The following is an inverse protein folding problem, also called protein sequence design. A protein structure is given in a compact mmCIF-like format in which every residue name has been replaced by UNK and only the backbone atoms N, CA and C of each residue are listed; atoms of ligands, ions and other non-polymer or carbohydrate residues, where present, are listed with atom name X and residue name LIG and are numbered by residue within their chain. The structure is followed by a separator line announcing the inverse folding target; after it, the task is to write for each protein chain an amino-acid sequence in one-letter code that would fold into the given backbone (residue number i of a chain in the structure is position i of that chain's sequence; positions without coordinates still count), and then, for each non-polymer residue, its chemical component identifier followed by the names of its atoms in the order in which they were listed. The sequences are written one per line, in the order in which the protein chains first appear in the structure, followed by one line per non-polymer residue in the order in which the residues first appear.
data_IF_681602143237
#
_entry.id   IF_681602143237
#
_cell.length_a   1.000
_cell.length_b   1.000
_cell.length_c   1.000
_cell.angle_alpha   90.00
_cell.angle_beta   90.00
_cell.angle_gamma   90.00
#
_symmetry.space_group_name_H-M   'P 1'
#
loop_
_entity.id
_entity.type
_entity.pdbx_description
1 polymer ?
#
# COMPACT_ATOMS: atom_id res chain seq x y z
N UNK A 1 -11.13 -7.01 5.59
CA UNK A 1 -12.49 -7.86 5.77
C UNK A 1 -13.16 -7.14 7.59
N UNK A 2 -13.15 -6.69 8.29
CA UNK A 2 -13.44 -6.11 8.78
C UNK A 2 -14.85 -5.00 8.70
N UNK A 3 -13.82 -4.08 7.94
CA UNK A 3 -14.75 -2.44 6.99
C UNK A 3 -16.21 -3.83 5.90
N UNK A 4 -15.50 -4.36 5.46
CA UNK A 4 -16.02 -4.52 3.75
C UNK A 4 -17.57 -5.39 4.72
N UNK A 5 -17.19 -6.15 5.95
CA UNK A 5 -18.40 -6.66 6.21
C UNK A 5 -19.29 -5.61 6.85
N UNK A 6 -18.60 -5.07 7.73
CA UNK A 6 -19.70 -4.36 8.37
C UNK A 6 -20.40 -2.94 8.05
N UNK A 7 -19.31 -2.47 6.67
CA UNK A 7 -20.02 -1.51 5.32
C UNK A 7 -21.06 -1.94 4.62
N UNK A 8 -20.71 -3.21 4.28
CA UNK A 8 -21.96 -4.36 3.46
C UNK A 8 -23.11 -4.44 4.02
N UNK A 9 -23.55 -4.56 5.25
CA UNK A 9 -24.47 -4.50 6.31
C UNK A 9 -24.94 -3.72 6.51
N UNK A 10 -24.19 -2.22 6.71
CA UNK A 10 -24.81 -0.97 6.86
C UNK A 10 -25.74 -0.21 6.04
N UNK A 11 -27.21 0.18 6.04
CA UNK A 11 -27.73 0.94 4.99
C UNK A 11 -27.32 2.22 4.56
N UNK A 12 -27.31 2.54 3.65
CA UNK A 12 -26.35 4.08 2.58
C UNK A 12 -26.93 4.97 3.87
N UNK A 13 -28.36 5.69 4.53
CA UNK A 13 -28.50 6.17 5.18
C UNK A 13 -27.50 6.55 6.98
N UNK A 14 -27.35 5.13 7.41
CA UNK A 14 -26.28 5.28 8.22
C UNK A 14 -24.89 5.41 8.03
N UNK A 15 -24.32 5.08 6.68
CA UNK A 15 -22.88 5.37 6.22
C UNK A 15 -22.87 6.88 5.80
N UNK A 16 -24.20 7.50 5.80
CA UNK A 16 -24.22 8.98 5.49
C UNK A 16 -23.90 9.86 7.14
N UNK A 17 -25.17 9.39 8.29
CA UNK A 17 -24.88 9.88 8.88
C UNK A 17 -23.76 9.72 9.97
N UNK A 18 -23.36 10.93 10.82
CA UNK A 18 -21.71 11.09 11.43
C UNK A 18 -21.68 10.41 12.65
N UNK A 19 -22.88 9.84 13.63
CA UNK A 19 -22.72 9.39 14.35
C UNK A 19 -22.65 7.68 14.32
N UNK A 20 -23.90 7.25 13.24
CA UNK A 20 -24.01 5.73 12.88
C UNK A 20 -23.27 5.51 11.84
N UNK A 21 -22.52 6.26 11.22
CA UNK A 21 -21.10 5.52 9.94
C UNK A 21 -19.96 5.96 10.44
N UNK A 22 -19.82 7.39 10.54
CA UNK A 22 -18.28 8.18 10.53
C UNK A 22 -17.97 8.02 11.74
N UNK A 23 -18.83 7.69 13.13
CA UNK A 23 -18.33 7.49 14.38
C UNK A 23 -17.59 5.72 14.77
N UNK A 24 -18.40 5.18 14.26
CA UNK A 24 -18.15 3.85 14.83
C UNK A 24 -16.04 3.29 14.06
N UNK A 25 -16.66 4.13 12.89
CA UNK A 25 -15.21 3.65 11.82
C UNK A 25 -14.53 4.55 12.21
N UNK A 26 -14.11 5.69 12.79
CA UNK A 26 -13.03 6.10 13.22
C UNK A 26 -12.87 5.88 14.49
N UNK A 27 -13.54 5.13 15.25
CA UNK A 27 -13.30 4.07 16.57
C UNK A 27 -12.48 2.82 16.46
N UNK A 28 -12.87 2.56 15.22
CA UNK A 28 -12.36 1.09 14.98
C UNK A 28 -10.88 1.19 14.34
N UNK A 29 -10.77 2.60 13.39
CA UNK A 29 -9.74 3.01 13.04
C UNK A 29 -8.48 3.81 13.62
N UNK A 30 -8.90 4.48 14.66
CA UNK A 30 -8.41 5.21 15.72
C UNK A 30 -7.99 4.26 16.49
N UNK A 31 -8.78 2.99 17.24
CA UNK A 31 -7.97 2.09 18.12
C UNK A 31 -6.55 0.93 17.49
N UNK A 32 -6.67 1.13 16.30
CA UNK A 32 -5.69 0.18 14.91
C UNK A 32 -4.37 0.91 15.30
N UNK A 33 -4.83 2.26 14.86
CA UNK A 33 -4.14 3.81 14.74
C UNK A 33 -3.09 3.77 16.27
N UNK A 34 -3.74 3.51 16.98
CA UNK A 34 -2.91 3.99 18.47
C UNK A 34 -2.44 2.48 19.01
N UNK A 35 -2.35 1.32 18.37
CA UNK A 35 -1.83 0.56 18.71
C UNK A 35 -0.24 0.51 17.26
N UNK A 36 -0.53 0.68 16.64
CA UNK A 36 0.65 1.10 15.26
C UNK A 36 1.38 2.36 15.93
N UNK A 37 0.57 3.45 16.38
CA UNK A 37 1.73 5.04 17.08
C UNK A 37 2.49 4.13 18.33
N UNK A 38 1.87 3.37 18.93
CA UNK A 38 2.88 2.25 19.91
C UNK A 38 3.82 1.51 19.05
N UNK A 39 3.87 0.75 18.45
CA UNK A 39 4.59 0.14 17.61
C UNK A 39 5.57 1.05 17.26
N UNK A 40 5.54 2.12 17.10
CA UNK A 40 6.00 3.27 15.78
C UNK A 40 6.15 2.85 14.53
N UNK A 41 5.18 2.02 13.97
CA UNK A 41 5.09 1.92 12.39
C UNK A 41 3.97 2.50 11.70
N UNK A 42 4.49 3.71 11.38
CA UNK A 42 4.52 4.75 10.19
C UNK A 42 3.76 4.13 8.85
N UNK A 43 4.63 3.01 8.68
CA UNK A 43 4.54 2.62 7.48
C UNK A 43 2.72 1.41 6.93
N UNK A 44 2.58 0.95 8.16
CA UNK A 44 1.73 -0.01 7.89
C UNK A 44 0.38 0.68 8.47
N UNK A 45 0.72 1.88 9.51
CA UNK A 45 -0.30 3.07 9.44
C UNK A 45 -0.82 3.70 8.62
N UNK A 46 0.05 4.11 7.40
CA UNK A 46 -0.06 4.88 6.35
C UNK A 46 -1.06 3.62 5.30
N UNK A 47 -0.39 2.91 5.22
CA UNK A 47 -1.38 1.60 4.23
C UNK A 47 -2.75 1.55 5.26
N UNK A 48 -2.79 1.39 6.32
CA UNK A 48 -4.33 1.08 6.50
C UNK A 48 -5.37 1.84 6.97
N UNK A 49 -4.77 3.58 6.69
CA UNK A 49 -5.61 4.63 6.68
C UNK A 49 -5.75 4.86 5.02
N UNK A 50 -4.80 4.32 4.04
CA UNK A 50 -5.37 4.81 2.44
C UNK A 50 -6.06 3.49 1.99
N UNK A 51 -6.19 2.37 2.87
CA UNK A 51 -6.91 1.14 2.46
C UNK A 51 -8.60 1.81 3.26
N UNK A 52 -8.18 2.17 4.04
CA UNK A 52 -9.72 2.40 5.26
C UNK A 52 -10.66 3.58 4.63
N UNK A 53 -10.02 4.37 4.05
CA UNK A 53 -10.29 5.64 3.37
C UNK A 53 -11.10 5.06 1.92
N UNK A 54 -10.10 4.31 1.65
CA UNK A 54 -10.73 4.05 0.03
C UNK A 54 -11.54 2.71 0.14
N UNK A 55 -12.01 1.66 1.22
CA UNK A 55 -13.17 1.71 1.60
C UNK A 55 -14.71 2.06 2.18
N UNK A 56 -13.78 3.34 2.42
CA UNK A 56 -15.11 3.84 3.61
C UNK A 56 -15.49 4.66 2.24
N UNK A 57 -14.84 5.38 1.18
CA UNK A 57 -15.47 6.25 -0.63
C UNK A 57 -15.98 4.67 -1.02
N UNK A 58 -15.61 3.90 -1.12
CA UNK A 58 -16.37 2.77 -2.02
C UNK A 58 -17.50 2.48 -1.10
N UNK A 59 -18.02 2.39 -0.18
CA UNK A 59 -18.95 2.28 0.43
C UNK A 59 -20.24 3.27 0.28
N UNK A 60 -19.79 4.35 -0.12
CA UNK A 60 -20.68 5.47 -0.65
C UNK A 60 -20.28 6.72 0.75
N UNK A 61 -19.85 6.61 1.51
CA UNK A 61 -19.56 8.08 2.23
C UNK A 61 -19.42 9.33 1.63
N UNK A 62 -19.77 10.19 2.37
CA UNK A 62 -20.00 11.48 1.79
C UNK A 62 -18.57 12.04 1.40
N UNK A 63 -18.09 12.99 0.67
CA UNK A 63 -16.82 13.46 0.36
C UNK A 63 -16.06 14.09 1.34
N UNK A 64 -17.24 14.81 2.46
CA UNK A 64 -17.19 15.72 3.67
C UNK A 64 -16.25 14.77 4.99
N UNK A 65 -17.43 13.45 5.01
CA UNK A 65 -16.04 12.65 5.61
C UNK A 65 -14.65 12.22 5.58
N UNK A 66 -14.97 12.23 4.17
CA UNK A 66 -13.59 11.89 3.74
C UNK A 66 -12.35 13.08 4.01
N UNK A 67 -12.79 14.23 3.66
CA UNK A 67 -12.24 15.47 3.73
C UNK A 67 -11.95 15.51 5.06
N UNK A 68 -12.60 15.38 6.07
CA UNK A 68 -12.75 15.38 7.52
C UNK A 68 -11.48 14.50 8.25
N UNK A 69 -11.90 13.30 8.02
CA UNK A 69 -10.83 12.29 8.09
C UNK A 69 -9.17 12.92 7.21
N UNK A 70 -9.41 12.71 6.18
CA UNK A 70 -7.98 13.29 5.82
C UNK A 70 -7.25 14.36 6.53
N UNK A 71 -8.41 15.27 6.86
CA UNK A 71 -7.51 16.71 7.53
C UNK A 71 -7.17 16.02 8.73
N UNK A 72 -7.73 15.21 9.35
CA UNK A 72 -7.87 15.01 11.35
C UNK A 72 -6.68 14.36 10.78
N UNK A 73 -5.99 13.03 10.40
CA UNK A 73 -5.07 12.24 9.44
C UNK A 73 -3.80 13.25 9.58
N UNK A 74 -3.81 14.39 8.87
CA UNK A 74 -2.52 14.93 8.24
C UNK A 74 -2.45 16.19 9.77
N UNK A 75 -3.41 16.49 10.79
CA UNK A 75 -3.29 17.48 11.98
C UNK A 75 -2.38 16.06 12.82
N UNK A 76 -2.93 14.88 12.85
CA UNK A 76 -2.81 13.94 13.87
C UNK A 76 -1.22 13.39 14.15
N UNK A 77 -0.93 13.24 12.29
CA UNK A 77 0.80 12.95 11.72
C UNK A 77 1.47 14.26 12.33
N UNK A 78 1.37 15.59 12.37
CA UNK A 78 1.77 17.46 12.60
C UNK A 78 2.10 16.97 14.18
N UNK A 79 1.19 16.69 14.69
CA UNK A 79 0.98 16.53 15.96
C UNK A 79 2.34 15.39 16.68
N UNK A 80 2.12 14.44 15.68
CA UNK A 80 2.55 13.18 15.85
C UNK A 80 4.39 13.60 15.31
N UNK A 81 4.90 14.36 15.04
CA UNK A 81 5.64 14.83 14.70
C UNK A 81 6.04 15.47 15.35
N UNK A 82 5.58 16.27 16.11
CA UNK A 82 6.26 17.22 17.00
C UNK A 82 6.24 16.70 18.02
N UNK A 83 5.82 15.75 18.65
CA UNK A 83 6.05 14.61 19.96
C UNK A 83 7.11 13.94 20.16
N UNK A 84 8.03 13.61 19.01
CA UNK A 84 8.97 12.34 18.82
C UNK A 84 10.27 13.13 18.44
N UNK A 85 11.53 13.72 18.74
CA UNK A 85 12.59 14.35 17.74
C UNK A 85 12.92 13.48 16.92
N UNK A 86 12.58 11.98 16.60
CA UNK A 86 13.18 10.68 15.63
C UNK A 86 12.29 11.29 14.75
N UNK A 87 10.79 11.49 15.06
CA UNK A 87 10.16 11.13 13.85
C UNK A 87 10.03 12.84 13.18
N UNK A 88 10.46 13.70 13.76
CA UNK A 88 11.24 14.95 12.93
C UNK A 88 12.14 14.75 12.00
N UNK A 89 13.25 14.30 12.94
CA UNK A 89 14.51 13.74 12.27
C UNK A 89 14.37 13.19 11.10
N UNK A 90 13.42 12.11 10.97
CA UNK A 90 13.32 11.47 9.77
C UNK A 90 12.57 12.23 8.85
N UNK A 91 11.81 12.96 9.11
CA UNK A 91 11.19 14.13 7.86
C UNK A 91 12.12 14.71 7.32
N UNK A 92 13.07 15.79 8.84
CA UNK A 92 14.43 16.15 8.17
C UNK A 92 15.24 15.90 7.22
N UNK A 93 15.43 14.66 7.50
CA UNK A 93 16.76 13.87 6.61
C UNK A 93 15.84 13.20 5.15
N UNK A 94 14.64 12.89 5.33
CA UNK A 94 14.17 12.76 3.75
C UNK A 94 13.88 13.94 3.03
N UNK A 95 14.22 15.58 3.54
CA UNK A 95 13.76 16.55 2.85
C UNK A 95 15.50 16.87 2.43
N UNK A 96 16.23 16.54 3.27
CA UNK A 96 17.83 16.98 3.04
C UNK A 96 18.30 15.65 4.16
N UNK A 97 18.53 14.65 2.86
CA UNK A 97 19.16 13.55 3.35
C UNK A 97 21.16 13.89 3.36
N UNK A 98 21.66 14.71 2.66
CA UNK A 98 22.96 14.75 3.34
C UNK A 98 22.61 14.96 5.07
N UNK A 99 22.01 15.35 6.06
CA UNK A 99 22.13 15.59 7.25
C UNK A 99 21.92 14.57 8.30
N UNK A 100 22.01 13.16 7.19
CA UNK A 100 22.43 11.83 8.00
C UNK A 100 22.84 10.73 7.12
N UNK A 101 24.17 11.59 6.79
CA UNK A 101 24.90 10.25 5.84
C UNK A 101 25.45 9.23 6.32
N UNK A 102 24.58 8.25 7.73
CA UNK A 102 24.99 7.15 7.75
C UNK A 102 24.01 6.45 8.09
N UNK A 103 22.89 7.00 7.87
CA UNK A 103 21.45 6.10 8.66
C UNK A 103 20.28 6.88 7.46
N UNK A 104 19.34 6.99 7.61
CA UNK A 104 18.05 7.04 7.05
C UNK A 104 18.51 7.75 5.09
N UNK A 105 19.47 8.90 5.47
CA UNK A 105 19.73 9.54 4.49
C UNK A 105 20.62 8.75 3.49
N UNK A 106 21.58 8.40 4.19
CA UNK A 106 22.12 7.05 3.45
C UNK A 106 21.72 6.45 2.39
N UNK A 107 20.66 5.35 3.31
CA UNK A 107 19.43 4.67 2.36
C UNK A 107 19.05 5.52 1.16
N UNK A 108 18.43 6.46 1.49
CA UNK A 108 17.74 7.66 -0.04
C UNK A 108 19.07 7.36 -0.81
N UNK A 109 20.14 7.63 -0.69
CA UNK A 109 21.31 8.28 -1.47
C UNK A 109 22.07 6.79 -2.52
N UNK A 110 22.07 5.41 -1.56
CA UNK A 110 22.05 4.21 -1.77
C UNK A 110 20.78 3.86 -2.73
N UNK A 111 19.91 3.77 -2.41
CA UNK A 111 19.14 3.40 -3.36
C UNK A 111 18.53 4.78 -4.55
N UNK A 112 18.84 5.57 -4.82
CA UNK A 112 19.39 6.22 -5.83
C UNK A 112 20.24 6.18 -6.54
N UNK A 113 21.96 5.93 -6.44
CA UNK A 113 22.57 5.19 -7.25
C UNK A 113 22.45 3.52 -7.80
N UNK A 114 21.81 3.00 -7.31
CA UNK A 114 21.23 1.41 -7.36
C UNK A 114 20.53 1.78 -8.99
N UNK A 115 19.26 2.61 -8.37
CA UNK A 115 18.42 3.14 -9.80
C UNK A 115 19.32 3.49 -11.06
N UNK A 116 20.42 4.47 -11.11
CA UNK A 116 20.59 5.27 -11.35
C UNK A 116 22.25 4.66 -12.14
N UNK A 117 22.53 3.62 -11.51
CA UNK A 117 23.43 2.74 -12.35
C UNK A 117 23.04 1.96 -12.87
N UNK A 118 21.93 1.21 -13.10
CA UNK A 118 21.57 0.49 -13.67
C UNK A 118 21.07 0.46 -15.26
N UNK A 119 21.38 1.96 -16.20
CA UNK A 119 21.11 2.40 -17.39
C UNK A 119 19.87 1.98 -17.87
N UNK A 120 20.17 1.88 -18.66
CA UNK A 120 18.61 1.56 -20.06
C UNK A 120 18.20 -0.30 -19.59
N UNK A 121 19.49 -0.99 -19.47
CA UNK A 121 19.58 -2.37 -20.21
C UNK A 121 20.08 -3.04 -18.46
N UNK A 122 20.26 -2.45 -17.53
CA UNK A 122 20.68 -3.12 -15.90
C UNK A 122 22.46 -3.78 -16.33
N UNK A 123 22.94 -4.08 -15.26
CA UNK A 123 23.77 -4.82 -14.99
C UNK A 123 23.69 -6.55 -15.35
N UNK A 124 22.42 -7.02 -15.10
CA UNK A 124 22.85 -7.97 -15.37
C UNK A 124 22.08 -8.54 -13.88
N UNK A 125 21.96 -9.86 -13.98
CA UNK A 125 21.03 -10.85 -12.70
C UNK A 125 22.16 -10.72 -11.81
N UNK A 126 21.50 -10.68 -10.30
CA UNK A 126 23.12 -10.98 -9.31
C UNK A 126 24.27 -10.12 -9.58
N UNK A 127 24.71 -9.35 -10.53
CA UNK A 127 25.65 -7.99 -10.82
C UNK A 127 25.21 -6.75 -10.36
N UNK A 128 24.37 -6.51 -8.95
CA UNK A 128 23.76 -5.51 -8.40
C UNK A 128 25.09 -4.95 -7.44
N UNK A 129 25.80 -3.90 -7.74
CA UNK A 129 26.98 -3.80 -6.91
C UNK A 129 26.58 -3.27 -5.65
N UNK A 130 25.47 -2.04 -5.80
CA UNK A 130 24.54 -1.96 -4.31
C UNK A 130 24.35 -2.82 -2.99
N UNK A 131 23.62 -4.19 -3.46
CA UNK A 131 22.92 -5.17 -3.12
C UNK A 131 24.30 -5.55 -1.77
N UNK A 132 25.68 -5.78 -2.56
CA UNK A 132 26.37 -6.55 -1.32
C UNK A 132 27.36 -5.71 -0.32
N UNK A 133 27.49 -4.37 -0.80
CA UNK A 133 28.26 -3.50 -0.07
C UNK A 133 27.38 -2.47 0.46
N UNK A 134 26.27 -1.58 -0.12
CA UNK A 134 25.97 -0.43 0.60
C UNK A 134 24.12 -0.31 1.02
N UNK A 135 23.44 -1.35 0.13
CA UNK A 135 21.95 -1.09 0.51
C UNK A 135 21.54 -1.53 1.74
N UNK A 136 21.10 -0.94 2.97
CA UNK A 136 20.26 -1.50 4.18
C UNK A 136 19.12 -2.40 3.13
N UNK A 137 19.21 -3.22 3.97
CA UNK A 137 18.19 -4.18 4.22
C UNK A 137 17.37 -4.44 2.22
N UNK A 138 18.42 -5.03 1.59
CA UNK A 138 17.74 -5.41 0.22
C UNK A 138 16.68 -6.60 -0.05
N UNK A 139 16.77 -7.10 1.00
CA UNK A 139 16.38 -8.42 0.56
C UNK A 139 14.51 -7.96 1.03
N UNK A 140 14.44 -7.09 1.56
CA UNK A 140 13.09 -6.35 2.48
C UNK A 140 12.55 -5.52 1.49
N UNK A 141 13.01 -4.33 1.88
CA UNK A 141 11.91 -2.68 1.75
C UNK A 141 12.93 -2.15 0.81
N UNK A 142 14.26 -2.37 0.19
CA UNK A 142 15.23 -2.34 -1.45
C UNK A 142 14.85 -2.98 -2.33
N UNK A 143 14.27 -3.97 -2.49
CA UNK A 143 14.63 -5.10 -3.67
C UNK A 143 14.14 -4.23 -4.61
N UNK A 144 13.26 -3.23 -4.61
CA UNK A 144 13.11 -2.44 -5.95
C UNK A 144 14.00 -1.99 -6.64
N UNK A 145 14.97 -1.12 -5.79
CA UNK A 145 16.02 -0.31 -6.03
C UNK A 145 17.15 -1.16 -6.80
N UNK A 146 17.60 -2.83 -5.69
CA UNK A 146 18.33 -3.41 -6.57
C UNK A 146 17.90 -3.89 -8.24
N UNK A 147 16.42 -4.24 -8.29
CA UNK A 147 15.79 -4.83 -9.11
C UNK A 147 16.18 -3.82 -10.92
N UNK A 148 16.00 -2.65 -10.01
CA UNK A 148 16.26 -1.49 -11.25
C UNK A 148 17.83 -1.36 -11.68
N UNK A 149 18.35 -1.73 -10.32
CA UNK A 149 20.50 -1.96 -11.28
C UNK A 149 20.12 -3.27 -12.00
N UNK A 150 20.04 -4.43 -11.43
CA UNK A 150 20.39 -5.04 -12.31
C UNK A 150 19.65 -5.54 -13.51
N UNK A 151 18.42 -5.45 -13.74
CA UNK A 151 17.32 -5.09 -14.89
C UNK A 151 17.58 -3.76 -16.02
N UNK A 152 17.99 -2.82 -15.73
CA UNK A 152 17.28 -1.54 -16.25
C UNK A 152 16.62 -1.15 -16.07
N UNK A 153 16.51 0.27 -16.83
CA UNK A 153 15.38 1.10 -16.89
C UNK A 153 14.43 0.21 -17.53
N UNK A 154 14.82 -0.12 -18.80
CA UNK A 154 13.26 -0.97 -19.48
C UNK A 154 12.11 -1.52 -18.95
N UNK A 155 13.16 -3.26 -18.67
CA UNK A 155 12.75 -4.07 -17.67
C UNK A 155 11.91 -3.55 -16.48
N UNK A 156 12.51 -2.73 -15.78
CA UNK A 156 11.42 -2.52 -14.57
C UNK A 156 10.35 -1.63 -15.05
N UNK A 157 10.57 -0.82 -15.80
CA UNK A 157 9.35 -0.40 -16.61
C UNK A 157 8.05 -1.16 -16.96
N UNK A 158 8.78 -2.24 -17.49
CA UNK A 158 7.28 -3.49 -17.72
C UNK A 158 6.60 -4.00 -16.84
N UNK A 159 7.57 -4.10 -15.53
CA UNK A 159 7.58 -4.63 -14.41
C UNK A 159 6.40 -4.05 -13.52
N UNK A 160 6.89 -2.00 -13.71
CA UNK A 160 5.80 -1.41 -13.09
C UNK A 160 3.99 -1.29 -14.03
N UNK A 161 4.27 -1.63 -15.51
CA UNK A 161 3.20 -2.01 -15.99
C UNK A 161 2.71 -3.49 -15.82
N UNK A 162 3.14 -4.32 -15.05
CA UNK A 162 2.65 -5.82 -15.11
C UNK A 162 1.81 -5.20 -13.49
N UNK A 163 2.89 -4.39 -12.84
CA UNK A 163 2.07 -4.27 -11.52
C UNK A 163 0.51 -3.59 -11.29
N UNK A 164 1.00 -2.50 -11.88
CA UNK A 164 -0.25 -1.44 -12.65
C UNK A 164 -1.91 -2.90 -13.12
N UNK A 165 -1.28 -3.14 -14.17
CA UNK A 165 -2.26 -4.23 -14.46
C UNK A 165 -2.71 -5.48 -13.95
N UNK A 166 -1.72 -5.72 -12.79
CA UNK A 166 -2.28 -6.25 -11.53
C UNK A 166 -2.98 -5.39 -10.94
N UNK A 167 -2.89 -4.90 -10.58
CA UNK A 167 -4.15 -3.98 -9.63
C UNK A 167 -5.51 -3.91 -10.43
N UNK A 168 -5.00 -3.42 -11.63
CA UNK A 168 -6.29 -2.86 -12.95
C UNK A 168 -7.25 -4.15 -13.12
N UNK A 169 -6.53 -5.37 -13.02
CA UNK A 169 -7.45 -6.78 -12.76
C UNK A 169 -8.31 -7.13 -11.65
N UNK A 170 -7.36 -6.51 -10.50
CA UNK A 170 -8.33 -7.06 -9.34
C UNK A 170 -9.81 -5.89 -8.88
N UNK A 171 -9.38 -5.04 -9.67
CA UNK A 171 -10.61 -3.44 -9.22
C UNK A 171 -11.35 -4.08 -10.71
N UNK A 172 -11.08 -4.84 -11.77
CA UNK A 172 -12.23 -5.60 -12.64
C UNK A 172 -13.04 -6.44 -11.92
N UNK A 173 -11.98 -7.56 -11.17
CA UNK A 173 -13.28 -8.46 -10.06
C UNK A 173 -13.57 -7.77 -9.40
N UNK A 174 -13.26 -6.70 -8.37
CA UNK A 174 -14.29 -5.90 -7.63
C UNK A 174 -15.65 -5.62 -8.32
N UNK A 175 -15.10 -5.23 -9.39
CA UNK A 175 -16.38 -4.21 -10.19
C UNK A 175 -17.65 -5.35 -10.48
N UNK A 176 -17.12 -6.69 -10.94
CA UNK A 176 -17.94 -7.74 -10.92
C UNK A 176 -18.56 -8.52 -10.28
N UNK A 177 -18.08 -8.37 -8.61
CA UNK A 177 -18.26 -9.01 -7.60
C UNK A 177 -20.06 -9.21 -7.25
N UNK A 178 -20.25 -10.45 -6.81
CA UNK A 178 -21.64 -10.76 -6.69
C UNK A 178 -22.23 -10.19 -5.82
N UNK A 179 -22.08 -9.55 -4.58
CA UNK A 179 -22.36 -8.71 -3.13
C UNK A 179 -22.08 -7.96 -2.60
N UNK A 180 -21.98 -6.87 -2.28
CA UNK A 180 -21.42 -5.55 -1.66
C UNK A 180 -20.31 -5.88 -0.86
N UNK A 181 -20.03 -6.95 -0.25
CA UNK A 181 -19.15 -7.68 0.81
C UNK A 181 -17.94 -8.21 0.09
N UNK A 182 -18.43 -8.81 -0.98
CA UNK A 182 -17.15 -9.52 -2.08
C UNK A 182 -16.76 -8.21 -2.65
N UNK A 183 -17.30 -7.35 -3.55
CA UNK A 183 -17.18 -5.76 -3.92
C UNK A 183 -16.22 -4.76 -3.18
N UNK A 184 -16.48 -4.88 -1.86
CA UNK A 184 -15.40 -3.90 -0.95
C UNK A 184 -14.45 -4.70 -0.54
N UNK A 185 -13.98 -5.67 0.10
CA UNK A 185 -13.14 -7.61 0.02
C UNK A 185 -12.28 -6.79 -0.94
N UNK A 186 -12.43 -7.19 -2.39
CA UNK A 186 -11.67 -7.23 -3.54
C UNK A 186 -11.11 -6.25 -3.69
N UNK A 187 -11.91 -4.29 -3.66
CA UNK A 187 -11.31 -3.46 -3.58
C UNK A 187 -10.66 -3.01 -2.43
N UNK A 188 -11.05 -3.27 -1.82
CA UNK A 188 -9.90 -3.28 -0.25
C UNK A 188 -9.13 -4.02 -0.44
N UNK A 189 -8.51 -5.29 -1.00
CA UNK A 189 -7.32 -5.82 -1.29
C UNK A 189 -7.02 -5.09 -2.70
N UNK A 190 -6.83 -4.73 -3.46
CA UNK A 190 -6.70 -3.87 -4.25
C UNK A 190 -6.02 -2.84 -4.25
N UNK A 191 -6.84 -2.10 -3.24
CA UNK A 191 -6.46 -0.82 -2.10
C UNK A 191 -4.93 -0.88 -1.68
N UNK A 192 -5.11 -1.86 -0.83
CA UNK A 192 -4.19 -2.46 0.18
C UNK A 192 -2.77 -2.88 -0.83
N UNK A 193 -2.68 -3.93 -1.68
CA UNK A 193 -1.58 -4.35 -2.23
C UNK A 193 -0.95 -2.63 -3.35
N UNK A 194 -1.70 -1.95 -3.82
CA UNK A 194 -1.43 -0.77 -4.59
C UNK A 194 -1.09 0.28 -3.53
N UNK A 195 -1.56 0.53 -2.50
CA UNK A 195 -0.95 1.49 -1.48
C UNK A 195 0.57 0.81 -1.30
N UNK A 196 0.39 -0.10 -0.60
CA UNK A 196 1.71 -0.77 -0.49
C UNK A 196 2.76 -0.82 -1.31
N UNK A 197 2.70 -0.90 -2.50
CA UNK A 197 3.31 -1.12 -4.04
C UNK A 197 3.89 0.74 -4.21
N UNK A 198 2.97 1.53 -4.32
CA UNK A 198 3.18 2.95 -3.88
C UNK A 198 4.33 4.04 -2.69
N UNK A 199 3.75 3.19 -2.19
CA UNK A 199 4.61 3.49 -0.60
C UNK A 199 5.70 3.16 -0.93
N UNK A 200 6.25 1.77 -1.12
CA UNK A 200 7.84 1.27 -1.22
C UNK A 200 8.52 1.99 -2.55
N UNK A 201 7.93 1.53 -3.60
CA UNK A 201 8.45 2.16 -5.34
C UNK A 201 8.70 3.68 -4.56
N UNK A 202 8.09 4.37 -3.79
CA UNK A 202 8.07 6.07 -4.27
C UNK A 202 8.83 6.28 -2.90
N UNK A 203 8.94 5.56 -1.56
CA UNK A 203 10.24 5.98 -0.55
C UNK A 203 11.25 5.16 -1.89
N UNK A 204 11.40 4.60 -2.94
CA UNK A 204 12.87 4.10 -3.18
C UNK A 204 13.65 5.37 -4.30
N UNK A 205 12.18 6.00 -4.88
CA UNK A 205 12.75 6.76 -5.67
C UNK A 205 12.35 8.64 -5.18
N UNK A 206 12.72 8.66 -4.30
CA UNK A 206 12.02 9.71 -2.85
C UNK A 206 11.11 10.79 -3.37
N UNK A 207 9.61 10.15 -3.74
CA UNK A 207 8.45 10.73 -3.44
C UNK A 207 8.01 10.58 -2.14
N UNK A 208 8.27 9.88 -1.22
CA UNK A 208 7.76 10.02 0.21
C UNK A 208 8.91 9.10 0.80
N UNK A 209 8.43 9.38 2.18
CA UNK A 209 9.79 9.16 3.10
C UNK A 209 10.04 7.59 3.51
N UNK A 210 11.10 6.97 3.69
CA UNK A 210 11.60 5.74 3.76
C UNK A 210 10.25 5.13 4.79
N UNK A 211 9.41 3.66 4.34
CA UNK A 211 8.32 3.58 5.63
C UNK A 211 8.70 2.19 5.97
N UNK A 212 9.83 1.39 5.31
CA UNK A 212 10.24 -0.17 5.37
C UNK A 212 9.00 -1.18 5.37
N UNK A 213 8.16 -0.71 4.25
CA UNK A 213 7.26 -1.32 4.26
C UNK A 213 7.74 -2.65 3.21
N UNK A 214 7.50 -4.27 2.81
CA UNK A 214 7.81 -4.86 1.66
C UNK A 214 7.31 -4.66 0.46
N UNK A 215 8.25 -4.78 -0.49
CA UNK A 215 6.88 -4.75 -2.11
C UNK A 215 6.66 -6.27 -2.01
N UNK A 216 4.66 -5.86 -1.83
CA UNK A 216 4.36 -7.04 -2.19
C UNK A 216 4.88 -8.55 -3.27
N UNK A 217 4.77 -9.47 -3.06
CA UNK A 217 5.18 -10.49 -4.29
C UNK A 217 6.46 -10.54 -4.28
N UNK A 218 7.32 -9.78 -4.46
CA UNK A 218 9.02 -9.84 -4.55
C UNK A 218 9.47 -9.11 -3.50
N UNK A 219 9.65 -8.57 -2.15
CA UNK A 219 9.93 -8.55 -0.96
C UNK A 219 10.10 -9.76 -0.19
N UNK A 220 11.43 -10.47 0.18
CA UNK A 220 11.63 -11.21 0.85
C UNK A 220 10.76 -10.98 2.62
N UNK A 221 9.60 -12.46 3.03
CA UNK A 221 9.08 -11.79 3.91
C UNK A 221 7.87 -12.95 4.01
N UNK A 222 8.52 -14.61 4.63
CA UNK A 222 7.50 -15.39 4.79
C UNK A 222 6.22 -14.74 4.92
N UNK A 223 5.96 -14.19 5.99
CA UNK A 223 4.51 -14.12 6.69
C UNK A 223 3.77 -13.16 5.71
N UNK A 224 4.39 -12.30 5.09
CA UNK A 224 3.67 -11.12 4.34
C UNK A 224 3.28 -12.07 3.35
N UNK A 225 4.15 -12.88 2.42
CA UNK A 225 4.03 -13.66 1.40
C UNK A 225 2.42 -14.84 1.52
N UNK A 226 2.75 -15.05 2.66
CA UNK A 226 1.87 -16.52 2.84
C UNK A 226 0.23 -15.19 3.13
N UNK A 227 0.42 -14.25 4.09
CA UNK A 227 -1.07 -13.30 4.11
C UNK A 227 -0.95 -12.82 2.42
N UNK A 228 -0.27 -12.54 2.20
CA UNK A 228 -0.71 -12.38 0.21
C UNK A 228 -1.40 -12.88 -0.34
N UNK A 229 -0.91 -14.58 -0.01
CA UNK A 229 -1.07 -15.57 -1.03
C UNK A 229 -2.75 -15.99 -0.41
N UNK A 230 -2.82 -15.83 0.80
CA UNK A 230 -4.32 -16.41 1.45
C UNK A 230 -5.31 -15.21 0.91
N UNK A 231 -4.98 -13.50 1.33
CA UNK A 231 -5.55 -13.16 0.76
C UNK A 231 -5.94 -12.93 -1.26
N UNK A 232 -5.33 -13.35 -1.58
CA UNK A 232 -5.38 -13.54 -3.08
C UNK A 232 -5.84 -14.94 -3.64
N UNK A 233 -6.03 -16.04 -2.68
CA UNK A 233 -7.04 -17.03 -2.31
C UNK A 233 -8.62 -17.10 -2.42
N UNK A 234 -8.66 -15.59 -1.74
CA UNK A 234 -9.96 -15.61 -1.43
C UNK A 234 -10.74 -14.35 -2.88
N UNK A 235 -9.63 -13.62 -3.15
CA UNK A 235 -10.05 -12.97 -4.26
C UNK A 235 -10.21 -13.61 -5.51
N UNK A 236 -9.42 -15.08 -5.75
CA UNK A 236 -9.62 -16.25 -6.94
C UNK A 236 -10.64 -17.02 -6.92
N UNK A 237 -10.99 -17.11 -5.34
CA UNK A 237 -12.56 -17.74 -5.13
C UNK A 237 -13.67 -16.71 -5.39
N UNK A 238 -13.71 -15.75 -5.14
CA UNK A 238 -14.59 -15.05 -5.70
C UNK A 238 -15.08 -14.55 -7.06
N UNK A 239 -13.32 -14.42 -7.56
CA UNK A 239 -13.37 -14.24 -9.37
C UNK A 239 -14.05 -15.82 -9.94
N UNK A 240 -13.69 -16.76 -9.49
CA UNK A 240 -14.12 -18.13 -10.06
C UNK A 240 -16.43 -17.83 -9.93
N UNK A 241 -16.69 -17.51 -8.53
CA UNK A 241 -18.26 -17.37 -8.75
C UNK A 241 -18.87 -16.32 -9.92
N UNK A 242 -18.03 -15.02 -10.35
CA UNK A 242 -18.13 -14.32 -11.18
C UNK A 242 -18.46 -14.70 -12.22
N UNK A 243 -17.65 -15.92 -13.04
CA UNK A 243 -17.34 -16.69 -14.45
C UNK A 243 -18.59 -17.62 -14.32
N UNK A 244 -18.76 -17.80 -13.47
CA UNK A 244 -19.93 -18.96 -12.99
C UNK A 244 -21.54 -17.96 -13.63
N UNK A 245 -21.55 -16.83 -12.64
CA UNK A 245 -22.89 -16.52 -12.72
C UNK A 245 -22.84 -15.81 -14.15
N UNK A 246 -21.69 -14.98 -15.04
CA UNK A 246 -21.90 -14.59 -15.88
C UNK A 246 -22.18 -15.42 -17.16
N UNK A 247 -21.56 -16.88 -16.97
CA UNK A 247 -21.96 -17.83 -17.92
C UNK A 247 -23.25 -18.73 -18.02
N UNK A 248 -23.76 -18.49 -16.67
CA UNK A 248 -25.00 -18.91 -16.63
C UNK A 248 -26.22 -17.77 -17.53
N UNK A 249 -26.39 -16.16 -17.22
CA UNK A 249 -26.36 -15.59 -18.10
C UNK A 249 -26.48 -16.04 -19.03
N UNK A 250 -25.61 -15.56 -19.62
CA UNK A 250 -25.16 -15.53 -21.37
C UNK A 250 -25.75 -17.42 -21.98
N UNK A 251 -26.10 -18.30 -21.31
CA UNK A 251 -26.76 -19.53 -21.31
C UNK A 251 -28.62 -19.02 -21.67
N UNK A 252 -28.77 -17.88 -21.29
CA UNK A 252 -30.46 -17.84 -21.36
C UNK A 252 -30.91 -16.82 -22.18
N UNK A 253 -29.70 -16.45 -22.94
CA UNK A 253 -30.27 -15.71 -24.20
C UNK A 253 -29.77 -16.60 -25.50
#
# INVERSE_FOLDING_TARGET
MFFADWLANCDREEIIDPHRGLLPFLLVLGLVAVLLILQPDLGSLSVIAALSIIVFFLAGAPWMHLAGISAGGVLALWILIKSAPYRAARLMTFLQPELDPQGIGYHINQSFLAIGSGGLFGLGLGHSRQKYMYLPEVVGDSIFAVMAEELGFVLIFIVLMLLAGFIWRLLHIARQAPDGFCFLFVAGVAGWLASQILLNIGSMVGLFPMTGLPLPFMSYGGTALLVTLAAMGMVANISRHVSKSSRLAGKRL
#
